data_IF_497976578254
#
_entry.id   IF_497976578254
#
_cell.length_a   1.000
_cell.length_b   1.000
_cell.length_c   1.000
_cell.angle_alpha   90.00
_cell.angle_beta   90.00
_cell.angle_gamma   90.00
#
_symmetry.space_group_name_H-M   'P 1'
#
loop_
_entity.id
_entity.type
_entity.pdbx_description
1 polymer ?
#
# COMPACT_ATOMS: atom_id res chain seq x y z
N UNK A 1 -27.77 -5.00 14.77
CA UNK A 1 -27.14 -3.82 14.40
C UNK A 1 -26.35 -4.31 13.74
N UNK A 2 -25.68 -3.59 12.97
CA UNK A 2 -24.32 -3.87 11.54
C UNK A 2 -23.22 -3.47 12.95
N UNK A 3 -22.73 -4.52 13.13
CA UNK A 3 -20.87 -4.30 13.29
C UNK A 3 -19.79 -3.37 12.70
N UNK A 4 -20.62 -2.08 11.76
CA UNK A 4 -19.80 -1.66 10.91
C UNK A 4 -18.97 -0.63 11.37
N UNK A 5 -17.83 -0.14 11.87
CA UNK A 5 -17.20 0.87 12.53
C UNK A 5 -17.47 1.89 11.33
N UNK A 6 -17.97 3.16 11.84
CA UNK A 6 -17.88 4.17 11.19
C UNK A 6 -16.77 4.71 11.23
N UNK A 7 -16.08 5.17 10.02
CA UNK A 7 -14.66 6.20 9.99
C UNK A 7 -14.94 7.16 9.81
N UNK A 8 -14.08 8.11 10.41
CA UNK A 8 -13.88 9.67 9.62
C UNK A 8 -13.33 9.43 8.42
N UNK A 9 -13.85 10.52 7.22
CA UNK A 9 -13.26 10.63 5.88
C UNK A 9 -13.11 11.92 5.72
N UNK A 10 -11.70 12.32 5.91
CA UNK A 10 -11.12 13.74 5.51
C UNK A 10 -10.67 14.37 4.16
N UNK A 11 -11.21 15.33 3.77
CA UNK A 11 -11.03 16.01 2.36
C UNK A 11 -9.38 16.01 2.36
N UNK A 12 -8.76 16.07 1.16
CA UNK A 12 -7.02 15.95 1.07
C UNK A 12 -6.89 17.12 0.53
N UNK A 13 -7.59 18.04 0.27
CA UNK A 13 -7.88 19.31 -0.73
C UNK A 13 -7.29 20.63 0.46
N UNK A 14 -8.49 20.17 1.98
CA UNK A 14 -8.40 21.14 3.04
C UNK A 14 -7.50 20.29 3.85
N UNK A 15 -6.67 19.21 4.12
CA UNK A 15 -5.63 19.12 4.54
C UNK A 15 -4.31 19.39 3.84
N UNK A 16 -3.73 19.40 1.99
CA UNK A 16 -3.42 20.28 1.80
C UNK A 16 -3.03 21.93 2.19
N UNK A 17 -4.36 22.24 3.00
CA UNK A 17 -4.57 23.65 2.93
C UNK A 17 -3.97 24.33 4.34
N UNK A 18 -3.99 23.43 4.92
CA UNK A 18 -3.58 23.63 6.64
C UNK A 18 -4.86 23.48 7.37
N UNK A 19 -6.15 23.75 6.82
CA UNK A 19 -7.77 23.87 7.52
C UNK A 19 -7.43 23.08 8.87
N UNK A 20 -7.33 24.52 9.54
CA UNK A 20 -7.55 24.03 10.94
C UNK A 20 -8.55 22.86 11.19
N UNK A 21 -9.96 22.76 10.55
CA UNK A 21 -10.72 21.63 10.60
C UNK A 21 -10.36 20.16 10.48
N UNK A 22 -9.74 20.50 9.51
CA UNK A 22 -9.22 18.85 8.65
C UNK A 22 -8.20 18.44 9.85
N UNK A 23 -6.88 19.60 10.13
CA UNK A 23 -6.20 18.98 10.58
C UNK A 23 -6.71 17.74 12.27
N UNK A 24 -7.09 19.03 12.82
CA UNK A 24 -8.16 18.83 14.12
C UNK A 24 -9.08 17.09 13.63
N UNK A 25 -9.62 16.90 12.61
CA UNK A 25 -10.56 15.38 12.36
C UNK A 25 -9.72 14.52 12.40
N UNK A 26 -8.27 15.15 11.51
CA UNK A 26 -7.48 14.03 11.68
C UNK A 26 -6.49 13.42 12.59
N UNK A 27 -6.49 14.34 13.61
CA UNK A 27 -5.95 14.19 14.93
C UNK A 27 -6.80 13.30 15.53
N UNK A 28 -8.07 13.82 15.62
CA UNK A 28 -8.78 13.09 16.49
C UNK A 28 -9.43 11.74 15.92
N UNK A 29 -9.59 11.53 14.60
CA UNK A 29 -9.83 10.21 14.45
C UNK A 29 -8.26 9.33 14.21
N UNK A 30 -7.57 9.70 14.08
CA UNK A 30 -6.12 8.83 14.60
C UNK A 30 -6.12 8.52 15.95
N UNK A 31 -6.52 9.51 16.83
CA UNK A 31 -6.32 9.14 18.41
C UNK A 31 -7.59 8.02 18.81
N UNK A 32 -8.70 8.56 18.14
CA UNK A 32 -10.01 7.79 19.07
C UNK A 32 -9.90 6.69 18.19
N UNK A 33 -9.92 6.34 16.76
CA UNK A 33 -10.39 5.22 16.02
C UNK A 33 -8.61 4.51 15.32
N UNK A 34 -7.54 4.91 15.76
CA UNK A 34 -6.66 4.48 15.09
C UNK A 34 -6.31 4.93 13.61
N UNK A 35 -7.71 4.95 12.64
CA UNK A 35 -7.21 4.98 11.39
C UNK A 35 -8.71 5.79 10.87
N UNK A 36 -8.62 6.31 9.57
CA UNK A 36 -9.60 7.55 9.11
C UNK A 36 -9.39 7.08 7.45
N UNK A 37 -10.61 7.68 6.62
CA UNK A 37 -10.31 7.71 5.03
C UNK A 37 -9.82 8.95 4.92
N UNK A 38 -9.28 9.29 3.56
CA UNK A 38 -8.73 10.25 3.35
C UNK A 38 -10.04 10.29 1.80
N UNK A 39 -9.98 11.32 1.30
CA UNK A 39 -10.74 11.42 0.32
C UNK A 39 -10.10 12.31 -0.64
N UNK A 40 -9.85 11.53 -1.98
CA UNK A 40 -9.48 12.28 -2.85
C UNK A 40 -9.65 12.74 -3.83
N UNK A 41 -11.06 13.25 -3.88
CA UNK A 41 -12.40 13.46 -5.39
C UNK A 41 -11.97 14.61 -5.96
N UNK A 42 -11.44 15.22 -5.01
CA UNK A 42 -11.15 16.81 -5.49
C UNK A 42 -9.79 16.76 -5.91
N UNK A 43 -9.12 15.93 -5.76
CA UNK A 43 -7.60 16.47 -6.05
C UNK A 43 -7.01 15.56 -7.50
N UNK A 44 -6.36 15.56 -7.98
CA UNK A 44 -5.89 15.59 -9.65
C UNK A 44 -4.55 14.30 -9.17
N UNK A 45 -5.00 13.94 -7.95
CA UNK A 45 -3.28 12.57 -7.94
C UNK A 45 -4.31 11.32 -8.87
N UNK A 46 -5.40 10.79 -9.03
CA UNK A 46 -6.32 10.33 -9.79
C UNK A 46 -6.19 10.86 -11.35
N UNK A 47 -5.98 11.91 -11.64
CA UNK A 47 -5.87 12.57 -12.81
C UNK A 47 -4.36 12.25 -13.46
N UNK A 48 -3.72 12.17 -12.74
CA UNK A 48 -2.16 12.06 -13.06
C UNK A 48 -1.46 10.63 -13.09
N UNK A 49 -2.59 9.23 -13.28
CA UNK A 49 -2.59 7.86 -13.76
C UNK A 49 -1.38 7.10 -13.09
N UNK A 50 -1.36 7.89 -11.65
CA UNK A 50 -0.52 6.91 -10.98
C UNK A 50 -0.98 5.94 -10.07
N UNK A 51 -2.18 5.87 -9.57
CA UNK A 51 -2.86 4.76 -8.90
C UNK A 51 -3.09 4.00 -10.02
N UNK A 52 -3.64 4.02 -11.33
CA UNK A 52 -4.05 3.64 -11.99
C UNK A 52 -2.99 2.75 -12.49
N UNK A 53 -1.81 2.88 -13.07
CA UNK A 53 -0.42 2.67 -13.35
C UNK A 53 0.50 1.60 -12.54
N UNK A 54 0.39 2.19 -11.04
CA UNK A 54 0.43 1.09 -9.82
C UNK A 54 -0.31 0.02 -10.04
N UNK A 55 -1.24 0.23 -9.72
CA UNK A 55 -2.43 -1.19 -9.99
C UNK A 55 -1.91 -1.75 -11.20
N UNK A 56 -2.41 -1.25 -12.27
CA UNK A 56 -2.20 -2.28 -13.52
C UNK A 56 -0.67 -3.07 -13.33
N UNK A 57 0.55 -2.75 -12.95
CA UNK A 57 2.08 -2.78 -12.62
C UNK A 57 1.71 -4.12 -11.47
N UNK A 58 1.00 -4.00 -10.36
CA UNK A 58 1.16 -4.61 -9.66
C UNK A 58 0.21 -6.30 -10.25
N UNK A 59 -1.19 -6.16 -10.93
CA UNK A 59 -1.55 -7.51 -11.65
C UNK A 59 -0.49 -7.68 -12.71
N UNK A 60 -0.12 -7.25 -13.38
CA UNK A 60 1.04 -7.91 -14.36
C UNK A 60 2.60 -8.44 -13.19
N UNK A 61 2.76 -7.90 -12.33
CA UNK A 61 3.69 -8.42 -11.64
C UNK A 61 3.36 -10.13 -11.12
N UNK A 62 2.12 -9.59 -10.51
CA UNK A 62 1.37 -11.24 -9.51
C UNK A 62 0.77 -11.82 -10.45
N UNK A 63 0.70 -12.04 -11.73
CA UNK A 63 0.12 -12.39 -12.97
C UNK A 63 1.92 -13.28 -13.80
N UNK A 64 2.72 -12.89 -13.57
CA UNK A 64 3.88 -13.66 -14.28
C UNK A 64 4.12 -14.87 -12.88
N UNK A 65 4.69 -15.98 -14.43
CA UNK A 65 4.75 -17.63 -13.60
C UNK A 65 5.96 -17.69 -12.52
N UNK A 66 5.67 -18.23 -11.36
CA UNK A 66 6.19 -18.34 -9.81
C UNK A 66 7.54 -18.37 -10.02
N UNK A 67 8.14 -18.97 -11.47
CA UNK A 67 9.74 -19.41 -11.02
C UNK A 67 10.01 -17.77 -11.66
N UNK A 68 9.37 -17.28 -12.43
CA UNK A 68 10.05 -15.48 -12.66
C UNK A 68 9.35 -14.58 -11.37
N UNK A 69 8.53 -15.15 -10.76
CA UNK A 69 8.56 -13.96 -9.38
C UNK A 69 9.85 -14.06 -8.65
N UNK A 70 9.89 -15.67 -8.11
CA UNK A 70 10.72 -16.06 -7.57
C UNK A 70 12.67 -15.33 -8.16
N UNK A 71 12.60 -14.88 -9.23
CA UNK A 71 14.04 -14.41 -9.55
C UNK A 71 14.23 -13.15 -9.34
N UNK A 72 13.23 -12.25 -8.31
CA UNK A 72 13.22 -11.01 -7.92
C UNK A 72 12.42 -11.56 -6.49
N UNK A 73 13.50 -12.41 -5.93
CA UNK A 73 12.89 -12.83 -4.28
C UNK A 73 13.60 -11.72 -3.55
N UNK A 74 12.99 -11.16 -2.51
CA UNK A 74 13.04 -10.66 -1.54
C UNK A 74 14.38 -10.66 -0.84
N UNK A 75 14.80 -11.95 -0.74
CA UNK A 75 16.30 -12.32 -0.23
C UNK A 75 17.81 -12.22 -0.76
N UNK A 76 17.27 -12.18 -1.78
CA UNK A 76 18.44 -12.09 -3.30
C UNK A 76 18.69 -10.94 -3.22
N UNK A 77 17.62 -9.43 -3.19
CA UNK A 77 17.69 -8.44 -3.75
C UNK A 77 18.55 -7.18 -2.51
N UNK A 78 18.42 -7.31 -1.43
CA UNK A 78 19.74 -7.09 -0.52
C UNK A 78 19.48 -6.39 1.03
N UNK A 79 20.38 -7.00 1.64
CA UNK A 79 20.39 -7.01 3.11
C UNK A 79 18.94 -6.85 4.05
N UNK A 80 18.55 -5.57 3.70
CA UNK A 80 17.55 -5.05 4.23
C UNK A 80 16.48 -5.37 3.88
N UNK A 81 15.96 -6.19 2.82
CA UNK A 81 14.49 -7.04 2.61
C UNK A 81 13.61 -6.15 2.26
N UNK A 82 14.03 -5.10 1.71
CA UNK A 82 12.86 -3.65 1.62
C UNK A 82 12.32 -3.62 -0.11
N UNK A 83 13.43 -4.55 -1.16
CA UNK A 83 13.12 -4.58 -2.44
C UNK A 83 12.66 -6.01 -2.98
N UNK A 84 11.48 -6.44 -4.01
CA UNK A 84 11.15 -7.60 -4.46
C UNK A 84 10.01 -8.13 -3.83
N UNK A 85 10.07 -9.77 -4.23
CA UNK A 85 8.73 -10.22 -3.95
C UNK A 85 8.95 -11.10 -3.15
N UNK A 86 8.32 -11.61 -2.42
CA UNK A 86 7.47 -12.23 -1.09
C UNK A 86 6.39 -13.44 -1.33
N UNK A 87 6.62 -14.70 -1.16
CA UNK A 87 5.61 -15.72 -1.44
C UNK A 87 5.03 -15.60 -0.37
N UNK A 88 3.32 -16.25 -0.99
CA UNK A 88 2.31 -16.70 -0.15
C UNK A 88 3.17 -17.67 0.90
N UNK A 89 2.78 -17.54 2.63
CA UNK A 89 3.17 -18.64 3.42
C UNK A 89 4.44 -18.42 3.98
N UNK A 90 5.48 -17.15 3.62
CA UNK A 90 7.20 -16.88 4.08
C UNK A 90 6.50 -16.73 5.59
N UNK A 91 6.23 -15.59 6.01
CA UNK A 91 6.00 -14.99 6.92
C UNK A 91 4.80 -15.33 8.09
N UNK A 92 5.34 -15.80 9.27
CA UNK A 92 3.88 -15.66 10.41
C UNK A 92 2.83 -15.02 10.04
N UNK A 93 1.65 -15.30 10.22
CA UNK A 93 0.53 -15.02 9.89
C UNK A 93 0.20 -14.16 11.20
N UNK A 94 -1.17 -13.82 10.98
CA UNK A 94 -1.83 -12.95 12.65
C UNK A 94 -2.62 -13.51 13.04
N UNK A 95 -2.27 -14.99 13.19
CA UNK A 95 -3.15 -16.09 13.71
C UNK A 95 -1.99 -17.04 13.89
N UNK A 96 -2.26 -17.73 15.14
CA UNK A 96 -1.07 -18.78 16.10
C UNK A 96 -0.93 -19.64 15.31
N UNK A 97 0.24 -19.71 14.93
CA UNK A 97 1.14 -21.31 14.74
C UNK A 97 0.27 -21.28 12.43
N UNK A 98 -0.33 -19.68 12.34
CA UNK A 98 -0.82 -19.86 10.75
C UNK A 98 0.57 -19.07 9.76
N UNK A 99 0.46 -19.21 8.80
CA UNK A 99 1.17 -18.44 7.48
C UNK A 99 0.50 -17.96 7.75
N UNK A 100 1.54 -16.37 6.60
CA UNK A 100 0.19 -15.08 6.34
C UNK A 100 -0.12 -16.36 4.78
N UNK A 101 -1.25 -15.64 4.20
CA UNK A 101 -2.08 -15.79 3.47
C UNK A 101 -1.70 -15.09 1.54
N UNK A 102 -1.14 -14.18 1.91
CA UNK A 102 -0.68 -13.45 0.79
C UNK A 102 1.10 -13.00 0.45
N UNK A 103 1.16 -13.12 -0.70
CA UNK A 103 1.83 -12.91 -1.88
C UNK A 103 2.10 -10.92 -1.28
N UNK A 104 3.62 -10.72 -1.24
CA UNK A 104 3.89 -9.13 -1.45
C UNK A 104 5.03 -8.70 -2.43
N UNK A 105 4.81 -7.46 -3.13
CA UNK A 105 5.87 -6.84 -3.45
C UNK A 105 6.70 -5.86 -3.04
N UNK A 106 7.89 -5.48 -2.46
CA UNK A 106 8.16 -4.41 -1.42
C UNK A 106 8.84 -3.86 -2.88
N UNK A 107 9.09 -2.45 -2.99
CA UNK A 107 9.19 -1.29 -3.50
C UNK A 107 9.73 -0.26 -2.77
N UNK A 108 11.48 0.28 -2.89
CA UNK A 108 11.64 1.97 -2.58
C UNK A 108 11.68 2.66 -3.61
N UNK A 109 11.60 4.01 -3.47
CA UNK A 109 12.04 5.04 -4.61
C UNK A 109 12.75 4.40 -5.94
N UNK A 110 13.93 3.90 -4.86
CA UNK A 110 15.25 3.47 -6.13
C UNK A 110 14.84 2.28 -6.82
N UNK A 111 13.82 1.10 -6.17
CA UNK A 111 13.97 0.21 -6.82
C UNK A 111 12.85 -0.17 -8.11
N UNK A 112 11.99 1.22 -8.68
CA UNK A 112 10.78 1.76 -9.66
C UNK A 112 11.92 1.83 -10.64
N UNK A 113 12.38 2.48 -10.96
CA UNK A 113 13.32 2.71 -11.79
C UNK A 113 13.85 1.64 -11.95
N UNK A 114 14.44 0.91 -11.95
CA UNK A 114 14.78 -0.16 -12.57
C UNK A 114 13.90 -1.26 -13.24
N UNK A 115 12.87 -1.04 -12.29
CA UNK A 115 11.25 -2.01 -13.30
C UNK A 115 10.84 -1.25 -14.57
N UNK A 116 11.02 -0.28 -14.63
CA UNK A 116 11.00 0.83 -15.75
C UNK A 116 11.50 0.74 -16.95
N UNK A 117 13.18 0.84 -17.10
CA UNK A 117 14.16 0.91 -17.77
C UNK A 117 14.58 -0.40 -18.33
N UNK A 118 14.14 -1.27 -18.24
CA UNK A 118 14.05 -2.86 -18.76
C UNK A 118 12.56 -3.14 -19.67
#
# INVERSE_FOLDING_TARGET
MSLTAQLETVNITELRKFSRGASQKVAQAAKEQGIFYLDLTDDNLSSNGNIEGVAALSEEIFQLPFTEKMQFDVDKLGEWKINGYKPVGRNVGGLPGQRDGFESYGGCFQSLNYLIST
#
